data_IF_335692036864
#
_entry.id   IF_335692036864
#
_cell.length_a   1.000
_cell.length_b   1.000
_cell.length_c   1.000
_cell.angle_alpha   90.00
_cell.angle_beta   90.00
_cell.angle_gamma   90.00
#
_symmetry.space_group_name_H-M   'P 1'
#
loop_
_entity.id
_entity.type
_entity.pdbx_description
1 polymer ?
#
# COMPACT_ATOMS: atom_id res chain seq x y z
N UNK A 1 -6.88 3.12 38.38
CA UNK A 1 -5.76 2.94 37.72
C UNK A 1 -6.31 3.00 36.26
N UNK A 2 -6.17 4.36 35.73
CA UNK A 2 -6.38 4.82 34.64
C UNK A 2 -5.25 3.92 33.73
N UNK A 3 -5.87 3.00 32.66
CA UNK A 3 -5.10 2.63 31.82
C UNK A 3 -5.21 3.21 30.58
N UNK A 4 -4.50 4.30 30.37
CA UNK A 4 -4.13 4.89 29.18
C UNK A 4 -4.72 3.76 28.05
N UNK A 5 -5.79 3.96 27.16
CA UNK A 5 -5.63 2.51 26.03
C UNK A 5 -4.70 3.27 24.94
N UNK A 6 -3.77 2.73 24.81
CA UNK A 6 -2.60 3.30 23.78
C UNK A 6 -3.33 2.62 22.41
N UNK A 7 -3.48 3.72 21.78
CA UNK A 7 -4.42 3.61 20.24
C UNK A 7 -3.67 3.78 19.04
N UNK A 8 -3.28 2.79 18.76
CA UNK A 8 -2.11 2.10 17.51
C UNK A 8 -2.55 1.57 16.29
N UNK A 9 -2.40 1.69 15.15
CA UNK A 9 -2.58 0.81 14.06
C UNK A 9 -1.90 -0.88 14.31
N UNK A 10 -2.81 -1.54 13.69
CA UNK A 10 -2.76 -3.14 13.52
C UNK A 10 -1.74 -3.14 13.18
N UNK A 11 -0.94 -4.30 13.50
CA UNK A 11 0.67 -4.16 12.81
C UNK A 11 0.81 -5.03 11.67
N UNK A 12 -0.33 -6.45 11.72
CA UNK A 12 -0.23 -7.41 10.62
C UNK A 12 -0.97 -6.55 9.18
N UNK A 13 -1.74 -5.74 9.66
CA UNK A 13 -2.43 -5.06 8.14
C UNK A 13 -1.44 -3.66 7.75
N UNK A 14 -1.35 -3.32 8.52
CA UNK A 14 -0.07 -2.20 8.20
C UNK A 14 1.01 -2.85 7.40
N UNK A 15 1.38 -3.84 7.82
CA UNK A 15 2.67 -4.88 7.02
C UNK A 15 2.45 -4.46 5.85
N UNK A 16 0.49 -6.08 5.82
CA UNK A 16 0.46 -6.20 4.77
C UNK A 16 -0.19 -5.18 3.37
N UNK A 17 -0.97 -4.34 4.20
CA UNK A 17 -0.78 -2.63 3.16
C UNK A 17 0.70 -2.31 2.46
N UNK A 18 1.60 -1.95 3.35
CA UNK A 18 2.85 -1.70 2.40
C UNK A 18 3.58 -2.69 1.76
N UNK A 19 3.25 -4.58 1.92
CA UNK A 19 3.83 -5.18 0.78
C UNK A 19 2.92 -4.96 -0.23
N UNK A 20 1.64 -4.94 -0.35
CA UNK A 20 0.79 -4.59 -1.05
C UNK A 20 0.87 -3.56 -2.08
N UNK A 21 0.60 -2.39 -1.62
CA UNK A 21 1.37 -1.03 -2.39
C UNK A 21 2.88 -1.55 -3.36
N UNK A 22 4.24 -1.87 -2.37
CA UNK A 22 4.98 -2.45 -3.12
C UNK A 22 4.67 -3.08 -4.11
N UNK A 23 3.78 -4.26 -4.44
CA UNK A 23 3.35 -4.99 -5.11
C UNK A 23 2.96 -4.31 -6.25
N UNK A 24 1.86 -3.38 -6.17
CA UNK A 24 1.02 -2.62 -7.39
C UNK A 24 2.08 -1.56 -7.85
N UNK A 25 3.63 -1.02 -6.93
CA UNK A 25 4.11 -0.06 -7.93
C UNK A 25 5.62 -1.29 -8.27
N UNK A 26 5.96 -2.31 -8.10
CA UNK A 26 6.77 -3.53 -8.56
C UNK A 26 6.41 -3.84 -9.89
N UNK A 27 5.28 -3.93 -10.49
CA UNK A 27 4.02 -4.21 -11.21
C UNK A 27 3.79 -3.38 -12.44
N UNK A 28 3.91 -2.28 -12.25
CA UNK A 28 4.39 -0.87 -13.04
C UNK A 28 5.40 -0.73 -13.73
N UNK A 29 6.18 -0.86 -12.35
CA UNK A 29 8.15 -0.12 -12.93
C UNK A 29 8.69 -1.84 -12.65
N UNK A 30 8.98 -2.65 -13.52
CA UNK A 30 9.82 -4.00 -13.35
C UNK A 30 11.35 -3.82 -12.63
N UNK A 31 11.64 -2.65 -13.28
CA UNK A 31 13.19 -2.46 -12.78
C UNK A 31 13.37 -1.53 -11.72
N UNK A 32 12.13 -1.10 -10.98
CA UNK A 32 12.16 -0.39 -8.97
C UNK A 32 11.62 -1.42 -8.59
N UNK A 33 11.48 -2.91 -8.76
CA UNK A 33 11.11 -3.33 -7.93
C UNK A 33 11.54 -4.22 -6.36
N UNK A 34 12.89 -4.47 -7.02
CA UNK A 34 13.70 -4.99 -6.08
C UNK A 34 13.65 -3.59 -5.17
N UNK A 35 14.13 -2.46 -5.13
CA UNK A 35 14.01 -1.57 -4.79
C UNK A 35 13.32 -1.10 -3.92
N UNK A 36 11.79 -1.31 -4.35
CA UNK A 36 10.52 -0.92 -3.53
C UNK A 36 10.56 -1.98 -2.63
N UNK A 37 10.83 -2.85 -2.96
CA UNK A 37 10.56 -4.38 -1.58
C UNK A 37 11.54 -4.00 -0.79
N UNK A 38 12.92 -3.87 -0.81
CA UNK A 38 13.73 -3.26 -0.13
C UNK A 38 13.50 -1.66 0.96
N UNK A 39 13.18 -1.05 0.25
CA UNK A 39 12.35 0.07 0.72
C UNK A 39 11.72 -0.05 1.81
N UNK A 40 10.31 -1.04 1.58
CA UNK A 40 9.26 -1.72 2.62
C UNK A 40 9.74 -2.14 3.43
N UNK A 41 10.74 -3.17 3.56
CA UNK A 41 11.67 -3.83 4.62
C UNK A 41 11.82 -3.29 5.04
N UNK A 42 12.66 -2.05 5.28
CA UNK A 42 13.58 -0.93 5.62
C UNK A 42 12.68 -0.40 6.64
N UNK A 43 11.21 0.11 6.20
CA UNK A 43 10.28 0.71 6.66
C UNK A 43 9.76 0.03 7.68
N UNK A 44 9.79 -1.79 7.51
CA UNK A 44 8.99 -2.28 8.64
C UNK A 44 9.99 -2.37 9.68
N UNK A 45 11.26 -2.73 9.04
CA UNK A 45 12.78 -2.13 10.60
C UNK A 45 12.60 -1.97 11.14
N UNK A 46 12.37 -0.32 10.42
CA UNK A 46 12.61 1.00 11.29
C UNK A 46 11.11 1.05 12.01
N UNK A 47 10.05 0.51 12.20
CA UNK A 47 9.09 0.08 12.68
C UNK A 47 9.15 -0.19 13.81
N UNK A 48 9.65 -1.66 13.78
CA UNK A 48 9.91 -2.69 14.68
C UNK A 48 10.69 -1.83 15.87
N UNK A 49 12.08 -0.92 15.33
CA UNK A 49 12.72 -0.74 15.90
C UNK A 49 12.61 0.59 16.65
N UNK A 50 11.45 1.54 15.62
CA UNK A 50 10.49 2.46 17.04
C UNK A 50 10.00 1.69 18.10
N UNK A 51 9.18 0.73 17.59
CA UNK A 51 8.34 0.17 18.77
C UNK A 51 9.29 -0.20 20.08
N UNK A 52 10.70 -1.12 19.84
CA UNK A 52 11.46 -1.54 20.92
C UNK A 52 11.99 -0.12 21.85
N UNK A 53 12.25 0.71 21.11
CA UNK A 53 12.81 1.78 21.68
C UNK A 53 11.98 2.31 22.78
N UNK A 54 10.49 2.33 22.47
CA UNK A 54 9.61 2.73 23.15
C UNK A 54 9.25 1.71 24.62
N UNK A 55 8.92 0.44 24.28
CA UNK A 55 8.90 -0.36 25.45
C UNK A 55 10.47 -0.54 26.10
N UNK A 56 11.63 0.26 26.19
CA UNK A 56 12.19 0.42 27.15
C UNK A 56 13.68 -0.55 26.53
N UNK A 57 13.81 -0.98 25.20
CA UNK A 57 14.91 -1.63 24.66
C UNK A 57 15.52 -0.39 24.29
N UNK A 58 16.38 0.51 24.42
CA UNK A 58 16.47 1.68 23.63
C UNK A 58 17.96 1.48 22.86
N UNK A 59 18.81 0.44 23.19
CA UNK A 59 19.66 0.81 22.37
C UNK A 59 19.15 -0.21 20.84
N UNK A 60 18.48 -1.52 21.25
CA UNK A 60 17.86 -2.40 20.13
C UNK A 60 17.13 -1.55 19.59
N UNK A 61 16.31 -0.57 20.15
CA UNK A 61 14.72 0.30 19.21
C UNK A 61 15.95 0.89 18.46
N UNK A 62 17.08 2.19 19.05
CA UNK A 62 18.03 2.99 17.89
C UNK A 62 18.75 2.23 16.95
N UNK A 63 19.23 1.12 17.44
CA UNK A 63 19.69 0.21 16.03
C UNK A 63 19.08 0.07 15.30
N UNK A 64 17.63 -0.78 15.34
CA UNK A 64 16.74 -1.04 14.42
C UNK A 64 16.02 -0.01 13.67
N UNK A 65 16.00 1.09 14.23
CA UNK A 65 15.69 2.98 13.35
C UNK A 65 16.81 2.62 12.69
N UNK A 66 17.67 2.61 13.26
CA UNK A 66 18.81 2.76 12.10
C UNK A 66 19.29 1.94 11.22
N UNK A 67 19.33 1.30 11.26
CA UNK A 67 19.25 0.21 10.07
C UNK A 67 18.33 0.30 9.08
N UNK A 68 16.82 0.25 9.79
CA UNK A 68 15.52 0.35 9.06
C UNK A 68 15.56 1.74 7.96
N UNK A 69 16.07 2.75 8.73
CA UNK A 69 16.07 3.83 7.13
C UNK A 69 16.99 3.79 6.58
N UNK A 70 18.20 3.37 7.01
CA UNK A 70 19.28 3.30 6.20
C UNK A 70 18.48 2.06 4.87
N UNK A 71 18.53 0.86 5.34
CA UNK A 71 17.46 -0.03 4.07
C UNK A 71 16.84 0.58 3.58
N UNK A 72 16.14 1.54 3.98
CA UNK A 72 14.66 1.59 3.31
C UNK A 72 14.92 3.11 2.48
N UNK A 73 16.13 4.15 2.77
CA UNK A 73 16.74 4.68 2.02
C UNK A 73 17.78 4.11 0.79
N UNK A 74 18.41 3.26 1.14
CA UNK A 74 19.13 2.32 0.06
C UNK A 74 18.41 1.66 -0.79
N UNK A 75 17.13 0.98 -0.41
CA UNK A 75 16.27 0.79 -1.48
C UNK A 75 15.40 1.66 -2.15
N UNK A 76 15.04 2.72 -1.43
CA UNK A 76 14.75 3.78 -2.94
C UNK A 76 15.53 4.16 -3.68
N UNK A 77 17.28 4.74 -3.00
CA UNK A 77 18.18 4.47 -4.00
C UNK A 77 18.26 3.58 -5.54
N UNK A 78 17.87 1.93 -4.88
CA UNK A 78 18.26 0.89 -5.86
C UNK A 78 17.24 1.28 -7.17
N UNK A 79 15.46 1.76 -6.46
CA UNK A 79 14.85 1.57 -7.52
C UNK A 79 14.49 2.80 -8.15
N UNK A 80 15.06 4.03 -7.89
CA UNK A 80 15.55 5.60 -8.96
C UNK A 80 16.58 4.95 -9.66
N UNK A 81 17.73 4.56 -8.72
CA UNK A 81 19.07 4.11 -10.08
C UNK A 81 18.82 3.29 -10.83
N UNK A 82 17.75 2.14 -11.06
CA UNK A 82 16.98 1.04 -12.01
C UNK A 82 16.72 1.80 -13.41
N UNK A 83 16.00 3.29 -12.68
CA UNK A 83 15.25 3.54 -13.81
C UNK A 83 16.01 4.06 -15.41
N UNK A 84 15.65 3.47 -16.19
CA UNK A 84 16.37 3.85 -17.36
C UNK A 84 15.85 5.01 -18.07
N UNK A 85 14.61 5.61 -17.93
CA UNK A 85 14.26 6.91 -18.69
C UNK A 85 13.35 7.58 -17.64
N UNK A 86 12.69 9.02 -18.33
CA UNK A 86 12.21 9.87 -17.38
C UNK A 86 10.81 9.38 -17.16
N UNK A 87 10.55 8.42 -17.84
CA UNK A 87 8.30 7.72 -17.26
C UNK A 87 9.03 6.85 -16.08
N UNK A 88 9.77 6.24 -16.37
CA UNK A 88 10.10 5.20 -14.95
C UNK A 88 10.80 5.65 -13.35
N UNK A 89 11.80 7.18 -13.94
CA UNK A 89 11.47 7.98 -13.02
C UNK A 89 10.45 8.54 -12.08
N UNK A 90 9.32 9.20 -12.85
CA UNK A 90 8.29 9.74 -12.10
C UNK A 90 7.58 8.58 -11.65
N UNK A 91 7.41 7.50 -12.46
CA UNK A 91 6.83 6.00 -11.89
C UNK A 91 6.99 5.64 -10.52
N UNK A 92 9.00 5.62 -10.63
CA UNK A 92 9.29 5.15 -9.48
C UNK A 92 9.32 6.22 -7.92
N UNK A 93 9.46 7.28 -8.84
CA UNK A 93 8.99 8.62 -7.61
C UNK A 93 7.54 8.57 -6.66
N UNK A 94 6.91 8.54 -7.92
CA UNK A 94 5.19 8.61 -7.18
C UNK A 94 5.12 7.71 -6.16
N UNK A 95 5.40 6.35 -6.94
CA UNK A 95 5.35 4.46 -5.99
C UNK A 95 6.15 4.82 -4.96
N UNK A 96 7.26 5.01 -5.03
CA UNK A 96 8.23 5.29 -3.39
C UNK A 96 7.40 6.12 -2.81
N UNK A 97 7.06 7.45 -3.13
CA UNK A 97 6.87 8.71 -1.93
C UNK A 97 5.13 7.95 -1.49
N UNK A 98 4.49 7.37 -2.74
CA UNK A 98 3.63 6.91 -1.85
C UNK A 98 3.40 5.79 -1.04
N UNK A 99 4.34 5.02 -1.25
CA UNK A 99 4.59 3.76 -0.21
C UNK A 99 5.23 4.43 1.01
N UNK A 100 5.97 5.51 0.52
CA UNK A 100 6.64 6.54 2.31
C UNK A 100 5.42 6.92 3.08
N UNK A 101 4.90 8.13 2.17
CA UNK A 101 3.76 8.13 3.02
C UNK A 101 2.79 7.54 3.65
N UNK A 102 2.59 6.54 3.28
CA UNK A 102 1.53 4.75 3.68
C UNK A 102 1.89 4.94 4.83
N UNK A 103 3.28 4.08 4.62
CA UNK A 103 4.45 3.91 5.81
C UNK A 103 3.78 4.77 6.83
N UNK A 104 4.04 6.40 7.01
CA UNK A 104 4.09 6.89 7.88
C UNK A 104 2.70 6.82 8.57
N UNK A 105 2.09 6.62 7.51
CA UNK A 105 0.58 6.99 7.97
C UNK A 105 0.04 5.51 8.55
N UNK A 106 0.26 4.63 8.24
CA UNK A 106 -0.01 3.01 9.32
C UNK A 106 0.54 2.58 10.25
N UNK A 107 1.93 3.41 10.44
CA UNK A 107 3.53 2.99 11.09
C UNK A 107 3.95 4.27 11.76
N UNK A 108 2.73 4.85 12.58
CA UNK A 108 3.33 6.21 13.04
C UNK A 108 4.50 5.84 14.22
N UNK A 109 5.60 6.79 14.01
CA UNK A 109 6.43 7.31 14.99
C UNK A 109 6.02 7.49 16.45
N UNK A 110 4.63 8.48 16.39
CA UNK A 110 3.73 8.96 17.62
C UNK A 110 2.45 8.47 17.35
N UNK A 111 1.30 8.23 18.26
CA UNK A 111 0.17 8.20 18.23
C UNK A 111 -0.52 7.78 17.33
N UNK A 112 -2.00 7.78 17.04
CA UNK A 112 -2.74 6.67 16.31
C UNK A 112 -2.77 6.00 14.95
N UNK A 113 -1.89 6.72 13.93
CA UNK A 113 -1.64 6.64 12.94
C UNK A 113 -2.63 7.94 12.37
N UNK A 114 -2.56 8.08 11.02
CA UNK A 114 -3.02 9.09 9.85
C UNK A 114 -3.58 8.60 9.04
N UNK A 115 -5.03 8.71 9.05
CA UNK A 115 -5.72 8.21 7.34
C UNK A 115 -5.23 9.10 6.45
N UNK A 116 -4.91 10.31 6.88
CA UNK A 116 -4.45 11.28 5.59
C UNK A 116 -3.46 11.10 4.94
N UNK A 117 -2.52 10.78 5.81
CA UNK A 117 -1.06 10.68 4.80
C UNK A 117 -1.50 9.07 4.32
N UNK A 118 -2.08 8.12 5.28
CA UNK A 118 -2.45 7.01 4.37
C UNK A 118 -3.35 6.90 3.00
N UNK A 119 -3.81 7.80 2.84
CA UNK A 119 -4.90 8.37 1.60
C UNK A 119 -4.14 8.95 0.69
N UNK A 120 -2.89 10.15 1.25
CA UNK A 120 -2.22 10.50 0.14
C UNK A 120 -1.33 9.41 -0.57
N UNK A 121 -0.60 8.30 0.61
CA UNK A 121 -0.07 7.30 -0.10
C UNK A 121 -0.45 6.76 -1.22
N UNK A 122 -1.73 6.12 -0.96
CA UNK A 122 -2.49 5.26 -2.10
C UNK A 122 -2.55 6.40 -3.07
N UNK A 123 -2.95 7.29 -2.99
CA UNK A 123 -3.33 8.37 -4.30
C UNK A 123 -2.45 8.52 -4.72
N UNK A 124 -0.70 8.40 -3.94
CA UNK A 124 0.31 8.90 -5.29
C UNK A 124 0.71 7.07 -5.84
N UNK A 125 0.30 6.08 -4.80
CA UNK A 125 0.72 5.09 -6.16
C UNK A 125 -0.27 5.09 -7.11
N UNK A 126 -1.18 5.20 -6.87
CA UNK A 126 -2.28 5.55 -7.87
C UNK A 126 -2.00 6.01 -8.94
N UNK A 127 -1.28 7.22 -8.85
CA UNK A 127 -1.05 8.47 -9.57
C UNK A 127 0.61 7.47 -10.24
N UNK A 128 1.09 6.60 -9.66
CA UNK A 128 2.42 5.88 -10.77
C UNK A 128 1.71 5.06 -11.51
N UNK A 129 0.66 4.24 -11.39
CA UNK A 129 -0.33 3.20 -11.78
C UNK A 129 -0.79 3.70 -12.87
N UNK A 130 -1.34 4.96 -13.04
CA UNK A 130 -1.73 5.51 -14.26
C UNK A 130 -0.91 6.11 -15.07
N UNK A 131 0.46 6.53 -14.62
CA UNK A 131 1.16 6.80 -15.28
C UNK A 131 1.59 5.87 -15.70
N UNK A 132 2.18 4.78 -15.33
CA UNK A 132 2.66 3.25 -16.25
C UNK A 132 1.66 2.98 -16.87
N UNK A 133 0.23 2.99 -16.74
CA UNK A 133 -0.40 2.94 -18.33
C UNK A 133 -0.21 4.06 -19.39
N UNK A 134 -0.02 5.38 -18.92
CA UNK A 134 -0.26 6.46 -20.25
C UNK A 134 1.14 6.45 -20.66
N UNK A 135 1.96 6.27 -19.97
CA UNK A 135 3.48 5.99 -20.72
C UNK A 135 3.52 4.66 -21.08
N UNK A 136 2.64 3.72 -21.39
CA UNK A 136 2.75 2.39 -21.63
C UNK A 136 4.06 1.36 -21.34
N UNK A 137 4.53 1.83 -20.08
CA UNK A 137 5.65 1.16 -19.49
C UNK A 137 5.03 -0.17 -18.53
N UNK A 138 3.89 -0.28 -18.75
CA UNK A 138 3.38 -1.83 -18.35
C UNK A 138 2.14 -2.47 -18.77
N UNK A 139 1.67 -3.92 -18.77
CA UNK A 139 1.04 -4.22 -19.80
C UNK A 139 -0.45 -4.04 -18.93
N UNK A 140 -1.61 -4.56 -20.01
CA UNK A 140 -3.37 -4.38 -19.62
C UNK A 140 -2.94 -5.01 -18.13
N UNK A 141 -2.46 -6.20 -18.14
CA UNK A 141 -2.47 -7.47 -17.12
C UNK A 141 -1.74 -6.67 -15.63
N UNK A 142 -1.12 -6.13 -16.07
CA UNK A 142 0.36 -5.68 -14.44
C UNK A 142 -0.66 -4.48 -14.17
N UNK A 143 -1.09 -3.93 -15.29
CA UNK A 143 -2.24 -2.74 -14.62
C UNK A 143 -3.17 -3.20 -14.04
N UNK A 144 -4.24 -4.16 -14.22
CA UNK A 144 -5.43 -4.56 -13.75
C UNK A 144 -4.81 -5.40 -12.16
N UNK A 145 -3.99 -5.93 -11.77
CA UNK A 145 -3.33 -6.89 -10.61
C UNK A 145 -2.57 -5.35 -10.17
N UNK A 146 -2.31 -4.59 -10.35
CA UNK A 146 -1.57 -3.49 -9.43
C UNK A 146 -2.45 -2.25 -9.09
N UNK A 147 -4.00 -2.11 -9.87
CA UNK A 147 -5.14 -1.53 -9.75
C UNK A 147 -5.75 -2.52 -8.17
N UNK A 148 -5.96 -4.01 -8.63
CA UNK A 148 -6.12 -5.24 -7.51
C UNK A 148 -5.25 -4.64 -6.07
N UNK A 149 -4.16 -4.61 -6.00
CA UNK A 149 -3.43 -4.71 -4.92
C UNK A 149 -3.16 -3.47 -4.27
N UNK A 150 -4.15 -2.25 -5.02
CA UNK A 150 -4.11 -0.85 -4.65
C UNK A 150 -4.64 -1.23 -3.52
N UNK A 151 -5.57 -1.36 -4.22
CA UNK A 151 -7.53 -1.56 -3.56
C UNK A 151 -7.24 -2.22 -2.21
N UNK A 152 -6.38 -3.64 -2.43
CA UNK A 152 -5.78 -4.60 -1.08
C UNK A 152 -5.21 -3.51 -0.20
N UNK A 153 -4.46 -2.93 -0.61
CA UNK A 153 -3.38 -2.08 0.20
C UNK A 153 -4.25 -0.73 1.15
N UNK A 154 -5.35 -0.48 0.41
CA UNK A 154 -5.89 1.12 0.85
C UNK A 154 -6.67 0.04 1.81
N UNK A 155 -6.94 -1.03 1.86
CA UNK A 155 -8.55 -1.85 2.52
C UNK A 155 -7.61 -2.12 4.22
N UNK A 156 -6.29 -2.55 3.58
CA UNK A 156 -5.65 -3.10 4.61
C UNK A 156 -4.99 -2.13 5.89
N UNK A 157 -4.85 -0.55 4.73
CA UNK A 157 -4.44 0.55 5.73
C UNK A 157 -5.46 1.27 6.16
N UNK A 158 -6.87 1.07 5.98
CA UNK A 158 -7.54 1.79 6.60
C UNK A 158 -8.04 0.66 8.20
N UNK A 159 -8.23 -0.60 7.88
CA UNK A 159 -8.52 -1.74 8.52
C UNK A 159 -7.26 -1.51 9.77
N UNK A 160 -6.45 -1.40 9.49
CA UNK A 160 -4.90 -1.03 10.52
C UNK A 160 -5.29 -0.14 11.48
N UNK A 161 -5.23 0.79 10.72
CA UNK A 161 -6.22 2.35 11.84
C UNK A 161 -7.18 1.63 12.34
N UNK A 162 -8.33 1.47 11.85
CA UNK A 162 -9.48 0.96 12.78
C UNK A 162 -9.69 0.06 13.48
N UNK A 163 -9.04 -1.08 13.71
CA UNK A 163 -9.06 -2.24 14.44
C UNK A 163 -7.82 -1.74 15.75
N UNK A 164 -7.16 -0.77 15.54
CA UNK A 164 -6.03 -0.11 16.31
C UNK A 164 -6.71 0.85 17.23
N UNK A 165 -7.47 1.83 16.87
CA UNK A 165 -8.95 2.57 17.30
C UNK A 165 -9.63 1.56 18.22
N UNK A 166 -10.45 0.91 17.90
CA UNK A 166 -11.27 -0.08 18.48
C UNK A 166 -10.77 -0.57 19.62
N UNK A 167 -9.94 -1.69 19.39
CA UNK A 167 -9.27 -2.89 20.29
C UNK A 167 -8.05 -2.42 20.98
N UNK A 168 -7.44 -1.71 20.93
CA UNK A 168 -5.89 -1.07 21.28
C UNK A 168 -4.93 -2.40 20.98
N UNK A 169 -3.58 -2.13 21.50
CA UNK A 169 -2.47 -2.23 20.90
C UNK A 169 -2.45 -4.21 21.63
N UNK A 170 -2.94 -4.34 22.91
CA UNK A 170 -3.02 -5.40 23.51
C UNK A 170 -3.60 -6.71 22.79
N UNK A 171 -4.63 -6.38 22.35
CA UNK A 171 -5.68 -7.38 21.68
C UNK A 171 -4.70 -7.94 20.77
N UNK A 172 -4.95 -9.75 20.80
CA UNK A 172 -4.69 -10.46 19.70
C UNK A 172 -5.33 -10.59 18.57
N UNK A 173 -5.09 -9.65 17.33
CA UNK A 173 -6.07 -9.35 16.29
C UNK A 173 -5.70 -10.23 14.80
N UNK A 174 -4.36 -10.76 14.90
CA UNK A 174 -3.56 -11.34 13.84
C UNK A 174 -4.77 -11.77 12.77
N UNK A 175 -5.54 -12.95 14.03
CA UNK A 175 -6.64 -13.73 12.75
C UNK A 175 -7.75 -13.19 12.36
N UNK A 176 -8.25 -12.12 12.70
CA UNK A 176 -9.13 -11.22 12.50
C UNK A 176 -8.83 -10.52 11.32
N UNK A 177 -7.41 -9.81 11.11
CA UNK A 177 -6.30 -9.19 10.34
C UNK A 177 -6.42 -10.13 9.13
N UNK A 178 -5.59 -11.34 9.13
CA UNK A 178 -5.59 -11.88 8.47
C UNK A 178 -6.69 -12.55 7.70
N UNK A 179 -7.82 -12.68 8.43
CA UNK A 179 -9.13 -12.87 7.76
C UNK A 179 -9.70 -12.05 7.09
N UNK A 180 -9.48 -10.94 7.17
CA UNK A 180 -10.14 -9.86 6.36
C UNK A 180 -9.06 -9.55 4.92
N UNK A 181 -8.11 -9.68 5.41
CA UNK A 181 -6.85 -9.21 3.97
C UNK A 181 -7.31 -10.36 3.24
N UNK A 182 -7.52 -11.58 3.83
CA UNK A 182 -7.65 -13.13 2.82
C UNK A 182 -8.90 -12.70 2.09
N UNK A 183 -10.25 -12.37 2.77
CA UNK A 183 -11.36 -11.60 2.08
C UNK A 183 -11.40 -10.81 0.90
N UNK A 184 -10.30 -9.58 1.73
CA UNK A 184 -10.26 -8.14 0.45
C UNK A 184 -9.36 -9.19 -0.66
N UNK A 185 -8.55 -9.45 -0.62
CA UNK A 185 -7.47 -10.64 -1.39
C UNK A 185 -8.13 -11.40 -2.77
N UNK A 186 -8.89 -12.39 -2.05
CA UNK A 186 -9.68 -13.13 -2.69
C UNK A 186 -11.09 -12.09 -3.56
N UNK A 187 -11.32 -10.96 -3.13
CA UNK A 187 -11.91 -10.54 -3.88
C UNK A 187 -11.67 -9.63 -5.14
N UNK A 188 -10.25 -8.96 -4.94
CA UNK A 188 -9.27 -8.77 -5.48
C UNK A 188 -8.78 -9.47 -6.38
N UNK A 189 -8.56 -10.72 -6.24
CA UNK A 189 -8.33 -12.12 -7.07
C UNK A 189 -9.29 -12.33 -8.08
N UNK A 190 -10.70 -12.54 -7.82
CA UNK A 190 -12.01 -12.47 -8.48
C UNK A 190 -12.11 -11.32 -9.97
N UNK A 191 -11.57 -10.38 -8.98
CA UNK A 191 -11.97 -8.80 -10.11
C UNK A 191 -11.27 -8.66 -10.99
N UNK A 192 -9.53 -9.22 -10.78
CA UNK A 192 -8.48 -9.30 -11.94
C UNK A 192 -8.75 -10.79 -13.04
N UNK A 193 -9.65 -11.68 -12.17
CA UNK A 193 -9.94 -12.71 -13.24
C UNK A 193 -11.31 -12.28 -13.94
N UNK A 194 -12.27 -11.99 -13.62
CA UNK A 194 -13.32 -11.42 -14.45
C UNK A 194 -12.92 -10.47 -15.38
N UNK A 195 -11.46 -9.24 -15.14
CA UNK A 195 -11.40 -8.38 -15.80
C UNK A 195 -10.34 -9.55 -17.31
N UNK A 196 -9.27 -10.73 -16.69
CA UNK A 196 -9.09 -10.83 -17.79
C UNK A 196 -10.06 -11.81 -19.01
N UNK A 197 -11.17 -12.40 -18.23
CA UNK A 197 -11.99 -13.40 -19.27
C UNK A 197 -12.86 -11.91 -20.13
N UNK A 198 -13.16 -10.81 -19.72
CA UNK A 198 -13.61 -9.95 -20.04
C UNK A 198 -12.44 -9.51 -21.44
N UNK A 199 -11.35 -9.41 -21.15
CA UNK A 199 -10.23 -8.80 -22.15
C UNK A 199 -9.91 -10.01 -23.10
N UNK A 200 -10.47 -11.22 -22.94
CA UNK A 200 -10.25 -12.80 -23.97
C UNK A 200 -11.02 -12.82 -24.20
N UNK A 201 -12.80 -12.28 -24.19
CA UNK A 201 -13.93 -12.12 -24.82
C UNK A 201 -14.26 -11.43 -26.03
N UNK A 202 -12.92 -10.98 -26.58
CA UNK A 202 -12.25 -10.09 -27.45
C UNK A 202 -13.26 -9.34 -28.12
N UNK A 203 -13.87 -8.71 -27.11
CA UNK A 203 -15.18 -7.57 -27.17
C UNK A 203 -14.17 -6.07 -27.82
N UNK A 204 -14.71 -5.60 -28.73
CA UNK A 204 -13.58 -4.30 -29.49
C UNK A 204 -13.97 -3.29 -28.66
N UNK A 205 -12.69 -2.72 -28.15
CA UNK A 205 -12.62 -2.05 -26.89
C UNK A 205 -13.43 -1.42 -26.28
N UNK A 206 -14.25 -1.05 -25.08
CA UNK A 206 -14.82 -0.48 -24.91
C UNK A 206 -14.24 0.63 -24.74
N UNK A 207 -15.22 1.76 -25.79
CA UNK A 207 -15.02 3.13 -26.36
C UNK A 207 -15.16 3.77 -24.58
N UNK A 208 -13.63 4.81 -24.79
CA UNK A 208 -13.49 5.83 -23.30
C UNK A 208 -14.32 6.25 -21.96
N UNK A 209 -15.63 6.30 -22.96
CA UNK A 209 -16.46 6.69 -22.79
C UNK A 209 -17.46 5.60 -21.66
N UNK A 210 -17.28 4.53 -22.01
CA UNK A 210 -18.35 3.68 -21.55
C UNK A 210 -17.21 3.27 -20.27
N UNK A 211 -16.08 3.00 -20.03
CA UNK A 211 -15.01 2.92 -18.95
C UNK A 211 -15.10 3.95 -17.82
N UNK A 212 -15.22 5.05 -18.52
CA UNK A 212 -15.63 6.53 -17.62
C UNK A 212 -16.84 6.85 -16.99
N UNK A 213 -17.87 6.03 -17.41
CA UNK A 213 -18.95 5.70 -17.24
C UNK A 213 -19.39 4.85 -15.92
N UNK A 214 -18.99 3.43 -16.47
CA UNK A 214 -18.62 2.67 -14.99
C UNK A 214 -18.01 2.80 -14.20
N UNK A 215 -16.67 3.57 -14.40
CA UNK A 215 -16.30 5.08 -12.98
C UNK A 215 -17.40 5.24 -12.17
N UNK A 216 -17.63 5.99 -12.98
CA UNK A 216 -18.38 7.34 -12.57
C UNK A 216 -19.69 6.66 -12.04
N UNK A 217 -19.95 5.59 -11.96
CA UNK A 217 -21.20 4.53 -11.55
C UNK A 217 -20.35 4.13 -9.99
N UNK A 218 -19.46 3.38 -10.46
CA UNK A 218 -19.09 2.61 -9.21
C UNK A 218 -18.46 4.17 -8.13
N UNK A 219 -18.01 5.08 -8.37
CA UNK A 219 -17.97 6.55 -7.41
C UNK A 219 -19.69 6.58 -6.93
N UNK A 220 -20.52 6.65 -7.64
CA UNK A 220 -21.93 7.10 -7.20
C UNK A 220 -22.27 6.35 -6.24
N UNK A 221 -22.02 4.53 -6.59
CA UNK A 221 -22.25 3.38 -5.71
C UNK A 221 -21.86 3.55 -4.55
N UNK A 222 -20.62 3.75 -4.28
CA UNK A 222 -19.37 4.24 -3.28
C UNK A 222 -20.10 4.44 -2.21
N UNK A 223 -20.45 6.18 -2.71
CA UNK A 223 -21.06 7.33 -2.51
C UNK A 223 -22.66 6.92 -1.68
N UNK A 224 -23.39 5.76 -2.08
CA UNK A 224 -24.82 5.97 -1.77
C UNK A 224 -25.08 4.32 -0.91
N UNK A 225 -23.47 4.15 -0.89
CA UNK A 225 -23.61 2.91 0.24
C UNK A 225 -22.84 3.43 1.64
N UNK A 226 -22.14 4.43 1.65
CA UNK A 226 -21.40 5.02 2.33
C UNK A 226 -22.83 5.86 3.30
N UNK A 227 -23.90 6.35 3.12
CA UNK A 227 -24.62 6.75 3.71
C UNK A 227 -25.43 5.83 5.19
#
# INVERSE_FOLDING_TARGET
>A
VNGEITRRPARLSAALSLFAAALSVSLVNTGASTGTFVAVVGLVVAMEGAHQFRTGQRLLGTAGLLVGVLVAAGGAGLAVSSATGQSQLIEAGLGLFGVFCLGLGVLPLRGAGSRGLSKLGCASVLLAVVAGGLFQTADAVALLVACAALVVSWDAAENSVTVGEQLGREAKTWTVEAAHFSGTALVGGVAVGAGLVVRDLGTPGLPLHAVAFVLVALVFLTLALHD
#
